data_IF_473863920227
#
_entry.id   IF_473863920227
#
_cell.length_a   1.000
_cell.length_b   1.000
_cell.length_c   1.000
_cell.angle_alpha   90.00
_cell.angle_beta   90.00
_cell.angle_gamma   90.00
#
_symmetry.space_group_name_H-M   'P 1'
#
loop_
_entity.id
_entity.type
_entity.pdbx_description
1 polymer ?
#
# COMPACT_ATOMS: atom_id res chain seq x y z
N UNK A 1 8.19 -1.45 7.83
CA UNK A 1 7.12 -0.50 7.99
C UNK A 1 5.88 -1.44 7.74
N UNK A 2 4.70 -1.37 8.53
CA UNK A 2 3.45 -2.01 8.44
C UNK A 2 2.45 -1.31 8.09
N UNK A 3 1.76 -1.64 7.20
CA UNK A 3 0.61 -1.02 6.76
C UNK A 3 -0.72 -1.84 7.07
N UNK A 4 -2.02 -1.02 6.78
CA UNK A 4 -3.01 -1.48 6.77
C UNK A 4 -4.06 -1.72 5.99
N UNK A 5 -4.86 -2.67 5.84
CA UNK A 5 -5.42 -2.35 4.72
C UNK A 5 -7.22 -2.91 4.66
N UNK A 6 -7.91 -1.97 4.28
CA UNK A 6 -9.32 -2.16 4.58
C UNK A 6 -10.12 -1.99 2.73
N UNK A 7 -11.25 -2.80 2.69
CA UNK A 7 -11.98 -2.50 2.07
C UNK A 7 -13.54 -1.42 2.19
N UNK A 8 -13.42 -1.37 0.55
CA UNK A 8 -14.42 0.10 0.50
C UNK A 8 -15.46 -0.46 -0.46
N UNK A 9 -16.94 0.12 -0.44
CA UNK A 9 -16.64 1.01 0.88
C UNK A 9 -17.36 0.75 2.71
N UNK A 10 -16.97 1.30 3.36
CA UNK A 10 -17.35 0.57 4.92
C UNK A 10 -16.17 0.54 5.41
N UNK A 11 -14.89 0.64 5.11
CA UNK A 11 -13.96 0.61 5.61
C UNK A 11 -13.53 -0.71 6.66
N UNK A 12 -14.16 -2.08 6.11
CA UNK A 12 -13.64 -3.22 7.13
C UNK A 12 -12.02 -3.47 6.88
N UNK A 13 -11.85 -3.88 8.28
CA UNK A 13 -10.48 -4.47 7.90
C UNK A 13 -10.29 -5.87 7.32
N UNK A 14 -9.35 -5.93 6.67
CA UNK A 14 -8.68 -6.94 5.17
C UNK A 14 -7.90 -7.56 6.25
N UNK A 15 -6.92 -6.61 6.55
CA UNK A 15 -5.58 -7.23 7.26
C UNK A 15 -4.78 -6.61 7.62
N UNK A 16 -3.12 -6.56 7.85
CA UNK A 16 -2.37 -5.95 7.97
C UNK A 16 -0.73 -6.43 7.64
N UNK A 17 0.03 -6.08 7.12
CA UNK A 17 1.42 -6.51 6.56
C UNK A 17 2.73 -5.51 6.75
N UNK A 18 3.66 -6.18 7.04
CA UNK A 18 5.21 -5.80 7.31
C UNK A 18 5.85 -6.12 6.40
N UNK A 19 6.41 -4.93 5.90
CA UNK A 19 7.39 -4.97 4.69
C UNK A 19 8.80 -6.01 5.19
N UNK A 20 9.10 -6.82 4.42
CA UNK A 20 10.45 -7.62 4.49
C UNK A 20 11.52 -7.27 4.23
N UNK A 21 12.93 -7.33 4.87
CA UNK A 21 13.57 -6.80 4.87
C UNK A 21 14.37 -5.65 3.61
N UNK A 22 13.55 -5.89 2.31
CA UNK A 22 14.03 -5.39 0.99
C UNK A 22 12.52 -4.17 0.87
N UNK A 23 12.58 -4.06 1.99
CA UNK A 23 11.08 -3.01 2.08
C UNK A 23 9.82 -3.43 1.21
N UNK A 24 9.99 -4.37 0.79
CA UNK A 24 8.85 -4.86 0.04
C UNK A 24 7.84 -5.52 0.64
N UNK A 25 5.83 -5.62 0.29
CA UNK A 25 5.21 -6.51 0.48
C UNK A 25 4.00 -6.85 -0.51
N UNK A 26 3.76 -8.17 -0.41
CA UNK A 26 2.60 -8.38 -1.16
C UNK A 26 1.16 -8.86 -0.26
N UNK A 27 0.63 -8.51 -1.32
CA UNK A 27 -1.42 -8.79 -0.83
C UNK A 27 -1.95 -9.53 -1.98
N UNK A 28 -2.19 -11.08 -1.36
CA UNK A 28 -3.62 -11.88 -2.50
C UNK A 28 -4.76 -10.44 -2.39
N UNK A 29 -5.17 -10.12 -3.16
CA UNK A 29 -6.68 -9.77 -2.78
C UNK A 29 -7.70 -10.18 -4.03
N UNK A 30 -8.97 -9.91 -3.77
CA UNK A 30 -10.10 -10.19 -4.33
C UNK A 30 -10.51 -9.06 -5.30
N UNK A 31 -11.00 -8.90 -6.45
CA UNK A 31 -11.32 -7.76 -7.19
C UNK A 31 -12.00 -6.57 -6.46
N UNK A 32 -12.04 -5.57 -6.11
CA UNK A 32 -12.25 -4.61 -5.34
C UNK A 32 -11.72 -2.75 -4.96
N UNK A 33 -12.65 -2.25 -4.21
CA UNK A 33 -11.94 -1.02 -3.88
C UNK A 33 -11.58 -1.17 -2.37
N UNK A 34 -10.33 -0.51 -2.24
CA UNK A 34 -9.29 -0.89 -0.76
C UNK A 34 -8.94 0.60 -0.57
N UNK A 35 -8.29 0.67 0.54
CA UNK A 35 -7.63 1.63 0.92
C UNK A 35 -6.63 0.87 1.95
N UNK A 36 -5.02 1.50 1.53
CA UNK A 36 -3.94 1.08 2.79
C UNK A 36 -3.35 2.58 3.26
N UNK A 37 -3.39 2.47 4.13
CA UNK A 37 -2.65 3.08 5.81
C UNK A 37 -1.44 2.69 6.26
N UNK A 38 0.00 3.64 5.85
CA UNK A 38 0.58 3.56 7.14
C UNK A 38 -0.05 3.68 8.26
N UNK A 39 1.41 3.37 9.14
CA UNK A 39 1.24 3.48 10.47
C UNK A 39 1.07 5.00 11.32
N UNK A 40 2.04 5.36 10.36
CA UNK A 40 1.51 6.94 10.76
C UNK A 40 0.61 7.52 9.90
N UNK A 41 -0.92 7.47 9.59
CA UNK A 41 -1.49 7.47 9.29
C UNK A 41 -1.46 8.27 7.66
N UNK A 42 -0.51 7.45 6.60
CA UNK A 42 -1.17 7.88 5.42
C UNK A 42 -1.48 7.19 4.97
N UNK A 43 -3.03 7.37 3.84
CA UNK A 43 -3.58 6.51 3.07
C UNK A 43 -4.03 6.74 1.64
N UNK A 44 -3.70 5.17 1.13
CA UNK A 44 -4.06 5.64 -0.63
C UNK A 44 -5.26 4.50 -0.61
N UNK A 45 -5.99 5.15 -1.69
CA UNK A 45 -7.28 4.35 -1.80
C UNK A 45 -7.16 4.01 -3.45
N UNK A 46 -6.87 2.44 -3.96
CA UNK A 46 -6.87 1.82 -5.06
C UNK A 46 -7.87 0.99 -5.61
N UNK A 47 -8.08 0.44 -6.55
CA UNK A 47 -8.40 -0.77 -7.33
C UNK A 47 -8.43 -1.83 -7.78
N UNK A 48 -8.65 -3.34 -7.31
CA UNK A 48 -7.88 -4.29 -8.01
C UNK A 48 -9.27 -4.89 -8.89
N UNK A 49 -8.68 -4.98 -10.50
CA UNK A 49 -9.38 -5.61 -10.78
C UNK A 49 -8.67 -7.06 -11.00
N UNK A 50 -9.70 -7.77 -12.11
CA UNK A 50 -9.93 -9.44 -12.10
C UNK A 50 -8.42 -9.71 -12.72
N UNK A 51 -7.60 -10.60 -11.90
CA UNK A 51 -6.46 -10.94 -12.56
C UNK A 51 -5.13 -9.73 -12.62
N UNK A 52 -5.30 -8.87 -11.68
CA UNK A 52 -4.70 -7.38 -12.34
C UNK A 52 -3.24 -7.47 -10.55
N UNK A 53 -2.07 -6.97 -11.20
CA UNK A 53 -1.28 -6.92 -10.36
C UNK A 53 -1.24 -4.89 -9.88
N UNK A 54 -1.64 -4.59 -8.63
CA UNK A 54 -1.37 -3.29 -8.41
C UNK A 54 -0.25 -3.13 -8.06
N UNK A 55 0.44 -1.78 -8.38
CA UNK A 55 2.16 -2.05 -7.47
C UNK A 55 1.90 -0.12 -7.10
N UNK A 56 2.23 -0.32 -5.90
CA UNK A 56 2.19 0.88 -4.68
C UNK A 56 3.37 1.29 -4.36
N UNK A 57 4.19 2.14 -4.81
CA UNK A 57 5.73 2.67 -4.57
C UNK A 57 5.09 3.98 -3.83
N UNK A 58 5.18 3.41 -2.38
CA UNK A 58 5.59 4.47 -1.16
C UNK A 58 7.32 5.12 -1.03
N UNK A 59 7.24 6.52 -1.52
CA UNK A 59 8.63 7.18 -0.97
C UNK A 59 8.62 7.83 0.59
N UNK A 60 9.18 6.93 1.71
CA UNK A 60 9.55 7.86 2.37
C UNK A 60 10.56 8.44 2.98
N UNK A 61 10.94 10.13 1.66
CA UNK A 61 11.66 10.25 1.76
C UNK A 61 11.91 11.32 3.20
N UNK A 62 12.33 10.98 4.15
CA UNK A 62 12.32 12.40 5.66
C UNK A 62 13.86 13.39 5.37
N UNK A 63 14.17 13.42 3.77
CA UNK A 63 15.22 14.83 3.89
C UNK A 63 15.42 14.99 2.44
N UNK A 64 16.23 15.81 2.27
CA UNK A 64 16.20 16.45 0.66
C UNK A 64 16.63 15.78 -0.70
N UNK A 65 15.43 15.13 -1.31
CA UNK A 65 14.89 14.96 -2.31
C UNK A 65 16.20 13.41 -3.05
N UNK A 66 15.68 12.92 -2.95
CA UNK A 66 16.38 11.62 -3.92
C UNK A 66 15.88 12.05 -5.41
N UNK A 67 16.77 12.61 -6.12
CA UNK A 67 16.29 12.71 -7.47
C UNK A 67 17.13 11.84 -8.22
N UNK A 68 16.47 11.19 -10.01
CA UNK A 68 17.13 10.45 -10.42
C UNK A 68 18.17 10.42 -11.03
N UNK A 69 19.42 10.17 -11.09
CA UNK A 69 20.13 10.34 -11.81
C UNK A 69 19.59 9.72 -13.59
N UNK A 70 20.38 11.24 -14.03
CA UNK A 70 20.42 11.60 -15.59
C UNK A 70 20.74 9.93 -16.37
#
# INVERSE_FOLDING_TARGET
>A
MTFLLRALPGESDVGSVTSNEEGFYEFALEPGDYRICTTFERCTDFTVGTGEAVRLDYEFSVGPGWSRPR
#
